data_IF_912897391221
#
_entry.id   IF_912897391221
#
_cell.length_a   1.000
_cell.length_b   1.000
_cell.length_c   1.000
_cell.angle_alpha   90.00
_cell.angle_beta   90.00
_cell.angle_gamma   90.00
#
_symmetry.space_group_name_H-M   'P 1'
#
loop_
_entity.id
_entity.type
_entity.pdbx_description
1 polymer ?
#
# COMPACT_ATOMS: atom_id res chain seq x y z
N UNK A 1 6.45 64.36 61.62
CA UNK A 1 5.66 63.01 61.25
C UNK A 1 4.81 63.37 60.38
N UNK A 2 5.26 62.24 59.34
CA UNK A 2 4.35 62.28 58.11
C UNK A 2 4.48 60.51 58.34
N UNK A 3 3.27 59.61 58.25
CA UNK A 3 3.43 58.16 57.67
C UNK A 3 3.45 57.86 56.44
N UNK A 4 4.27 57.73 55.97
CA UNK A 4 4.34 56.73 54.20
C UNK A 4 3.23 55.94 55.01
N UNK A 5 2.12 55.67 53.51
CA UNK A 5 0.82 54.30 53.65
C UNK A 5 1.39 54.14 52.47
N UNK A 6 1.97 53.08 51.82
CA UNK A 6 2.43 52.87 50.66
C UNK A 6 1.96 51.25 50.44
N UNK A 7 1.49 50.64 50.44
CA UNK A 7 0.82 49.49 49.56
C UNK A 7 1.50 48.19 49.18
N UNK A 8 0.76 47.47 50.51
CA UNK A 8 0.56 45.70 50.05
C UNK A 8 -0.46 45.84 48.85
N UNK A 9 0.26 45.30 47.80
CA UNK A 9 -0.25 44.57 46.51
C UNK A 9 -0.21 43.28 46.46
N UNK A 10 -1.89 42.58 46.94
CA UNK A 10 -2.10 41.36 46.25
C UNK A 10 -0.96 40.54 45.48
N UNK A 11 -0.52 40.02 46.10
CA UNK A 11 -0.05 38.25 45.48
C UNK A 11 -0.37 36.86 45.35
N UNK A 12 -2.21 37.27 45.98
CA UNK A 12 -2.77 36.42 46.11
C UNK A 12 -3.86 36.13 44.21
N UNK A 13 -4.19 37.11 43.83
CA UNK A 13 -4.65 37.25 42.46
C UNK A 13 -3.90 36.78 41.08
N UNK A 14 -2.68 36.52 41.29
CA UNK A 14 -1.90 36.35 39.78
C UNK A 14 -1.51 34.99 40.31
N UNK A 15 -1.20 34.54 41.39
CA UNK A 15 -0.94 33.06 41.45
C UNK A 15 -2.68 31.95 41.23
N UNK A 16 -3.68 32.48 41.26
CA UNK A 16 -4.61 31.80 41.30
C UNK A 16 -4.82 31.93 39.36
N UNK A 17 -4.29 32.88 39.08
CA UNK A 17 -4.94 33.18 37.13
C UNK A 17 -3.59 32.11 36.79
N UNK A 18 -2.73 31.73 36.84
CA UNK A 18 -1.63 30.99 37.10
C UNK A 18 -1.65 29.30 36.63
N UNK A 19 -2.45 29.13 37.62
CA UNK A 19 -3.12 27.65 37.83
C UNK A 19 -4.11 27.57 36.92
N UNK A 20 -5.14 28.78 36.73
CA UNK A 20 -5.87 28.26 35.52
C UNK A 20 -5.52 27.94 34.39
N UNK A 21 -4.25 28.93 34.46
CA UNK A 21 -3.53 28.57 32.77
C UNK A 21 -2.96 27.61 32.91
N UNK A 22 -2.26 26.92 33.48
CA UNK A 22 -1.58 25.95 33.63
C UNK A 22 -2.65 24.85 33.57
N UNK A 23 -4.10 24.63 34.26
CA UNK A 23 -4.75 23.23 34.03
C UNK A 23 -5.40 23.81 32.82
N UNK A 24 -5.62 24.46 32.44
CA UNK A 24 -5.86 24.92 30.77
C UNK A 24 -5.01 24.14 29.80
N UNK A 25 -3.70 24.40 29.81
CA UNK A 25 -2.78 23.76 29.19
C UNK A 25 -2.39 22.51 29.03
N UNK A 26 -2.73 22.10 30.74
CA UNK A 26 -3.32 20.24 30.90
C UNK A 26 -4.27 19.80 29.95
N UNK A 27 -5.13 20.33 30.21
CA UNK A 27 -6.36 19.81 29.38
C UNK A 27 -6.49 19.96 28.08
N UNK A 28 -5.83 21.14 27.02
CA UNK A 28 -4.90 20.97 25.79
C UNK A 28 -4.28 20.24 25.72
N UNK A 29 -3.19 19.70 26.56
CA UNK A 29 -2.28 18.70 25.75
C UNK A 29 -3.04 17.67 26.19
N UNK A 30 -3.94 17.42 26.54
CA UNK A 30 -4.75 15.51 26.81
C UNK A 30 -5.54 15.59 25.65
N UNK A 31 -6.21 16.67 25.13
CA UNK A 31 -6.82 16.81 23.91
C UNK A 31 -6.32 16.71 22.95
N UNK A 32 -5.09 16.95 22.44
CA UNK A 32 -4.22 17.13 21.66
C UNK A 32 -3.61 15.97 21.59
N UNK A 33 -3.19 14.74 21.98
CA UNK A 33 -2.98 13.63 22.70
C UNK A 33 -4.16 12.53 22.13
N UNK A 34 -5.42 13.20 22.43
CA UNK A 34 -6.36 11.90 22.11
C UNK A 34 -6.79 12.49 20.70
N UNK A 35 -6.00 13.58 20.08
CA UNK A 35 -6.50 13.71 18.73
C UNK A 35 -5.24 13.00 17.97
N UNK A 36 -4.19 12.86 18.45
CA UNK A 36 -2.82 12.11 17.55
C UNK A 36 -3.86 10.81 17.89
N UNK A 37 -3.98 10.10 19.43
CA UNK A 37 -4.49 8.67 19.41
C UNK A 37 -5.13 8.20 17.74
N UNK A 38 -6.26 8.77 17.69
CA UNK A 38 -6.86 9.07 16.80
C UNK A 38 -6.64 8.76 15.28
N UNK A 39 -5.96 10.08 15.32
CA UNK A 39 -5.17 10.02 13.58
C UNK A 39 -4.16 9.00 13.87
N UNK A 40 -3.64 8.56 14.31
CA UNK A 40 -2.75 7.34 13.84
C UNK A 40 -3.38 6.32 14.33
N UNK A 41 -4.41 5.71 15.02
CA UNK A 41 -5.94 4.26 14.71
C UNK A 41 -6.51 4.57 12.98
N UNK A 42 -6.58 5.91 13.02
CA UNK A 42 -7.31 6.04 11.48
C UNK A 42 -6.15 5.79 10.38
N UNK A 43 -4.94 6.17 10.74
CA UNK A 43 -3.96 5.64 9.60
C UNK A 43 -3.69 4.40 9.58
N UNK A 44 -3.70 3.52 11.14
CA UNK A 44 -3.76 2.11 11.10
C UNK A 44 -4.67 0.95 9.88
N UNK A 45 -5.62 1.73 10.71
CA UNK A 45 -6.89 0.92 9.80
C UNK A 45 -6.81 1.22 8.23
N UNK A 46 -6.76 2.44 7.89
CA UNK A 46 -6.05 2.18 6.53
C UNK A 46 -5.02 1.64 5.75
N UNK A 47 -4.19 1.36 6.92
CA UNK A 47 -3.05 0.63 6.42
C UNK A 47 -3.70 -0.93 6.06
N UNK A 48 -4.54 -1.37 6.83
CA UNK A 48 -4.86 -2.54 7.07
C UNK A 48 -5.58 -2.87 6.25
N UNK A 49 -6.39 -1.87 6.09
CA UNK A 49 -7.14 -2.12 4.93
C UNK A 49 -6.96 -2.13 3.46
N UNK A 50 -5.95 -1.66 3.04
CA UNK A 50 -4.92 -1.60 2.22
C UNK A 50 -4.07 -3.00 1.77
N UNK A 51 -3.63 -3.34 3.09
CA UNK A 51 -3.02 -4.65 3.38
C UNK A 51 -3.75 -6.04 2.82
N UNK A 52 -5.15 -5.97 3.23
CA UNK A 52 -5.72 -6.35 2.57
C UNK A 52 -6.17 -6.78 1.63
N UNK A 53 -6.69 -5.21 1.07
CA UNK A 53 -6.72 -5.38 -0.55
C UNK A 53 -5.55 -5.86 -1.26
N UNK A 54 -4.70 -5.70 -0.94
CA UNK A 54 -3.36 -6.36 -1.77
C UNK A 54 -3.44 -7.54 -1.66
N UNK A 55 -3.45 -8.25 -0.14
CA UNK A 55 -3.61 -9.75 -0.20
C UNK A 55 -4.70 -10.44 -1.25
N UNK A 56 -5.91 -9.82 -0.96
CA UNK A 56 -7.15 -10.02 -1.79
C UNK A 56 -6.21 -10.59 -3.42
N UNK A 57 -5.97 -9.19 -3.93
CA UNK A 57 -5.25 -9.25 -5.37
C UNK A 57 -4.30 -9.62 -5.41
N UNK A 58 -3.15 -10.06 -4.63
CA UNK A 58 -2.15 -10.91 -5.03
C UNK A 58 -2.89 -12.43 -5.11
N UNK A 59 -3.88 -12.56 -4.27
CA UNK A 59 -4.24 -14.15 -4.09
C UNK A 59 -5.14 -14.31 -5.68
N UNK A 60 -6.02 -13.69 -6.12
CA UNK A 60 -6.73 -13.47 -7.32
C UNK A 60 -5.40 -13.62 -8.55
N UNK A 61 -4.45 -12.93 -8.42
CA UNK A 61 -3.42 -12.89 -9.48
C UNK A 61 -2.80 -14.21 -9.28
N UNK A 62 -2.37 -14.55 -8.28
CA UNK A 62 -1.65 -15.99 -7.90
C UNK A 62 -2.47 -16.93 -8.10
N UNK A 63 -4.43 -17.40 -8.69
CA UNK A 63 -4.99 -17.94 -8.92
C UNK A 63 -4.92 -17.97 -10.54
N UNK A 64 -5.47 -16.93 -11.16
CA UNK A 64 -4.85 -16.56 -12.28
C UNK A 64 -3.68 -17.06 -13.14
N UNK A 65 -2.93 -16.70 -12.30
CA UNK A 65 -1.39 -16.90 -12.71
C UNK A 65 -1.32 -18.75 -13.04
N UNK A 66 -1.65 -19.41 -11.97
CA UNK A 66 -1.62 -21.13 -12.20
C UNK A 66 -2.59 -21.45 -13.62
N UNK A 67 -3.26 -20.54 -14.08
CA UNK A 67 -3.92 -21.42 -15.06
C UNK A 67 -3.58 -20.97 -16.28
N UNK A 68 -3.12 -20.10 -16.46
CA UNK A 68 -3.23 -19.29 -17.78
C UNK A 68 -1.79 -18.93 -18.22
N UNK A 69 -0.73 -18.55 -16.97
CA UNK A 69 0.31 -18.11 -17.36
C UNK A 69 1.50 -19.28 -17.99
N UNK A 70 1.82 -19.04 -19.01
CA UNK A 70 2.89 -20.14 -19.67
C UNK A 70 4.24 -19.68 -19.68
N UNK A 71 5.26 -20.71 -19.08
CA UNK A 71 6.81 -20.21 -19.51
C UNK A 71 7.02 -20.42 -20.82
N UNK A 72 8.01 -20.15 -21.43
CA UNK A 72 8.59 -20.25 -22.95
C UNK A 72 8.62 -22.14 -22.90
N UNK A 73 9.13 -22.90 -22.18
CA UNK A 73 9.10 -24.53 -21.93
C UNK A 73 7.76 -25.01 -22.08
N UNK A 74 7.00 -24.17 -21.16
CA UNK A 74 5.38 -25.06 -20.84
C UNK A 74 4.34 -24.60 -22.34
N UNK A 75 4.97 -23.68 -23.07
CA UNK A 75 3.76 -22.92 -24.06
C UNK A 75 4.75 -23.95 -25.51
N UNK A 76 5.97 -24.35 -25.57
CA UNK A 76 6.51 -25.44 -26.35
C UNK A 76 6.19 -26.57 -26.52
N UNK A 77 5.81 -26.82 -24.99
CA UNK A 77 4.89 -28.78 -24.98
C UNK A 77 3.30 -28.06 -25.40
N UNK A 78 2.99 -27.66 -24.79
CA UNK A 78 1.45 -26.83 -25.40
C UNK A 78 1.40 -26.85 -26.86
N UNK A 79 2.36 -26.38 -27.82
CA UNK A 79 2.00 -26.56 -28.91
C UNK A 79 3.34 -27.46 -29.23
N UNK A 80 3.48 -28.90 -28.94
CA UNK A 80 4.38 -30.01 -29.35
C UNK A 80 5.25 -29.76 -30.11
N UNK A 81 5.67 -28.79 -29.84
CA UNK A 81 6.74 -28.29 -30.70
C UNK A 81 8.23 -28.86 -30.27
N UNK A 82 9.09 -29.08 -30.88
CA UNK A 82 10.67 -30.09 -30.77
C UNK A 82 11.41 -29.88 -29.88
N UNK A 83 11.40 -28.42 -29.29
CA UNK A 83 12.12 -27.70 -28.51
C UNK A 83 12.04 -26.16 -28.37
N UNK A 84 12.33 -25.64 -27.34
CA UNK A 84 11.85 -24.24 -26.59
C UNK A 84 12.64 -23.42 -27.92
N UNK A 85 13.72 -24.11 -28.22
CA UNK A 85 14.06 -22.73 -29.14
C UNK A 85 13.52 -22.98 -30.41
N UNK A 86 13.06 -24.04 -31.04
CA UNK A 86 11.88 -23.99 -32.14
C UNK A 86 10.90 -23.34 -32.18
N UNK A 87 10.14 -23.14 -30.36
CA UNK A 87 8.99 -22.52 -29.94
C UNK A 87 9.14 -20.81 -30.47
N UNK A 88 10.56 -20.55 -30.01
CA UNK A 88 11.13 -18.98 -29.62
C UNK A 88 11.29 -18.84 -31.32
N UNK A 89 11.42 -19.47 -32.24
CA UNK A 89 11.49 -19.03 -33.47
C UNK A 89 10.35 -19.00 -34.33
N UNK A 90 9.44 -19.42 -34.25
CA UNK A 90 7.96 -19.76 -34.12
C UNK A 90 7.40 -18.24 -33.69
N UNK A 91 7.40 -17.58 -32.69
CA UNK A 91 7.25 -16.73 -31.54
C UNK A 91 8.11 -15.19 -32.76
N UNK A 92 9.23 -15.70 -32.88
CA UNK A 92 9.80 -14.61 -33.88
C UNK A 92 9.56 -14.59 -35.11
N UNK A 93 8.90 -15.44 -35.90
CA UNK A 93 8.43 -14.96 -36.99
C UNK A 93 6.90 -15.17 -37.34
N UNK A 94 6.14 -15.14 -36.50
CA UNK A 94 4.69 -15.32 -36.46
C UNK A 94 3.79 -14.61 -35.61
N UNK A 95 4.83 -13.41 -34.96
CA UNK A 95 3.82 -12.74 -34.46
C UNK A 95 2.96 -12.98 -32.89
N UNK A 96 3.42 -14.27 -32.55
CA UNK A 96 2.38 -14.79 -31.23
C UNK A 96 2.78 -13.59 -29.92
N UNK A 97 1.73 -13.30 -29.13
CA UNK A 97 1.56 -12.45 -28.40
C UNK A 97 2.61 -12.86 -26.94
N UNK A 98 3.55 -11.66 -26.49
CA UNK A 98 4.58 -11.83 -25.52
C UNK A 98 4.02 -10.85 -24.22
N UNK A 99 4.19 -11.59 -23.33
CA UNK A 99 3.65 -10.89 -21.79
C UNK A 99 4.97 -10.84 -21.32
N UNK A 100 5.26 -9.50 -20.55
CA UNK A 100 6.18 -9.42 -19.71
C UNK A 100 5.58 -8.70 -18.15
N UNK A 101 5.05 -10.53 -17.68
CA UNK A 101 4.57 -9.59 -16.24
C UNK A 101 5.71 -9.72 -14.96
N UNK A 102 6.87 -10.44 -15.51
CA UNK A 102 8.39 -10.76 -14.81
C UNK A 102 9.45 -9.41 -15.34
N UNK A 103 10.42 -8.78 -15.04
CA UNK A 103 11.70 -8.78 -15.42
C UNK A 103 12.45 -9.53 -16.09
N UNK A 104 12.27 -10.98 -15.99
CA UNK A 104 13.29 -12.15 -16.00
C UNK A 104 12.94 -12.78 -17.43
N UNK A 105 11.53 -13.44 -17.82
CA UNK A 105 11.24 -13.46 -18.77
C UNK A 105 10.03 -13.37 -19.41
N UNK A 106 9.84 -13.91 -20.74
CA UNK A 106 8.19 -13.59 -21.36
C UNK A 106 7.39 -14.73 -20.85
N UNK A 107 6.28 -13.72 -20.94
CA UNK A 107 5.02 -15.20 -20.52
C UNK A 107 3.83 -15.31 -21.48
N UNK A 108 3.76 -16.35 -21.46
CA UNK A 108 2.35 -16.71 -23.30
C UNK A 108 1.03 -16.94 -22.02
N UNK A 109 0.06 -16.25 -22.54
CA UNK A 109 -1.22 -17.22 -21.87
C UNK A 109 -1.27 -18.36 -23.21
N UNK A 110 -2.38 -18.93 -21.82
CA UNK A 110 -2.41 -19.97 -22.60
C UNK A 110 -3.80 -20.12 -23.54
N UNK A 111 -4.78 -18.74 -23.26
CA UNK A 111 -6.08 -18.77 -24.07
C UNK A 111 -5.58 -18.23 -25.18
N UNK A 112 -4.87 -17.25 -25.22
CA UNK A 112 -4.02 -16.47 -26.75
C UNK A 112 -3.26 -17.44 -27.45
N UNK A 113 -2.63 -17.98 -26.83
CA UNK A 113 -1.98 -19.03 -27.80
C UNK A 113 -3.32 -20.38 -28.26
N UNK A 114 -4.25 -20.77 -27.37
CA UNK A 114 -5.23 -21.34 -28.28
C UNK A 114 -6.32 -20.92 -29.36
N UNK A 115 -6.47 -19.27 -29.64
CA UNK A 115 -6.47 -18.50 -30.23
C UNK A 115 -5.81 -18.53 -31.57
N UNK A 116 -4.88 -18.42 -31.50
CA UNK A 116 -3.33 -18.16 -32.21
C UNK A 116 -3.57 -19.55 -33.38
N UNK A 117 -3.86 -20.38 -32.70
CA UNK A 117 -3.34 -21.69 -33.25
C UNK A 117 -5.00 -21.63 -34.20
N UNK A 118 -6.23 -21.41 -33.34
CA UNK A 118 -7.27 -21.39 -34.14
C UNK A 118 -7.22 -20.55 -35.01
N UNK A 119 -6.61 -19.40 -35.35
CA UNK A 119 -6.70 -17.92 -36.45
C UNK A 119 -6.00 -18.45 -37.97
N UNK A 120 -5.09 -19.87 -37.46
CA UNK A 120 -4.01 -20.54 -38.27
C UNK A 120 -4.56 -21.62 -39.29
#
# INVERSE_FOLDING_TARGET
MLPETKRKQTEAPETASLVEVAQTLEEARDALRGYEVAALAGVAATLAEAAESLVHTARELHEISREEWMTPAQAARHLNCTSTKAFQEIVAKEGVPRHYISDRLPRYSRSELDKWLGTR
#
